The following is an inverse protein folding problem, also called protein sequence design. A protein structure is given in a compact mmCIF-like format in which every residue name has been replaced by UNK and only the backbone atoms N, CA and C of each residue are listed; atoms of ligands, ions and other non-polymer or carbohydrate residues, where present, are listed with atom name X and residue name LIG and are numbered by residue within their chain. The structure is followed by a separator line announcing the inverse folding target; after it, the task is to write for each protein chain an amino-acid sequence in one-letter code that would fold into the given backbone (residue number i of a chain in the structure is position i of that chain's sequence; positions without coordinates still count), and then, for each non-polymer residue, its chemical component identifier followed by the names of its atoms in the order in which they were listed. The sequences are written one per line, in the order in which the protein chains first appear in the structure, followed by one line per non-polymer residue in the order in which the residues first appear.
data_IF_224353565726
#
_entry.id   IF_224353565726
#
_cell.length_a   1.000
_cell.length_b   1.000
_cell.length_c   1.000
_cell.angle_alpha   90.00
_cell.angle_beta   90.00
_cell.angle_gamma   90.00
#
_symmetry.space_group_name_H-M   'P 1'
#
loop_
_entity.id
_entity.type
_entity.pdbx_description
1 polymer ?
#
# COMPACT_ATOMS: atom_id res chain seq x y z
N UNK A 1 -10.34 13.84 -12.13
CA UNK A 1 -9.36 13.42 -11.47
C UNK A 1 -9.64 11.79 -11.70
N UNK A 2 -8.65 10.84 -11.63
CA UNK A 2 -9.08 9.46 -11.36
C UNK A 2 -9.66 8.62 -10.26
N UNK A 3 -9.26 10.20 -9.02
CA UNK A 3 -9.79 9.37 -7.72
C UNK A 3 -10.80 8.91 -7.44
N UNK A 4 -12.31 9.77 -8.60
CA UNK A 4 -13.63 9.05 -8.53
C UNK A 4 -13.89 7.70 -8.11
N UNK A 5 -12.96 6.70 -9.14
CA UNK A 5 -13.24 5.66 -9.62
C UNK A 5 -13.06 4.83 -8.10
N UNK A 6 -12.38 5.14 -6.82
CA UNK A 6 -11.74 3.96 -5.50
C UNK A 6 -11.37 5.30 -4.57
N UNK A 7 -12.13 6.30 -4.72
CA UNK A 7 -12.08 7.12 -3.07
C UNK A 7 -13.50 7.24 -2.48
N UNK A 8 -13.79 7.55 -1.39
CA UNK A 8 -14.83 7.44 -0.43
C UNK A 8 -15.92 8.77 -1.06
N UNK A 9 -15.00 9.52 -1.27
CA UNK A 9 -16.13 10.97 -2.01
C UNK A 9 -16.07 11.18 -2.90
N UNK A 10 -15.80 9.78 -4.48
CA UNK A 10 -16.59 9.31 -5.10
C UNK A 10 -17.52 8.41 -5.23
N UNK A 11 -17.95 7.70 -4.28
CA UNK A 11 -19.16 6.91 -4.16
C UNK A 11 -20.42 7.44 -4.66
N UNK A 12 -20.68 8.76 -4.53
CA UNK A 12 -21.86 9.54 -4.63
C UNK A 12 -22.18 9.10 -6.39
N UNK A 13 -20.73 9.27 -7.21
CA UNK A 13 -20.87 9.97 -8.62
C UNK A 13 -20.83 8.28 -9.03
N UNK A 14 -19.77 7.51 -8.46
CA UNK A 14 -20.09 6.04 -9.37
C UNK A 14 -21.60 5.26 -9.00
N UNK A 15 -22.78 5.35 -7.73
CA UNK A 15 -23.87 5.02 -7.72
C UNK A 15 -24.78 5.95 -8.43
N UNK A 16 -24.81 6.90 -8.56
CA UNK A 16 -25.30 7.84 -9.86
C UNK A 16 -25.26 7.24 -11.88
N UNK A 17 -23.84 7.00 -11.57
CA UNK A 17 -23.47 6.52 -12.99
C UNK A 17 -23.72 5.17 -13.18
N UNK A 18 -23.71 4.12 -12.20
CA UNK A 18 -24.59 2.96 -12.18
C UNK A 18 -26.15 2.96 -12.20
N UNK A 19 -27.20 3.82 -11.70
CA UNK A 19 -28.45 4.41 -11.21
C UNK A 19 -28.78 4.42 -12.71
N UNK A 20 -28.02 5.75 -13.36
CA UNK A 20 -28.55 6.21 -14.79
C UNK A 20 -27.61 5.76 -16.12
N UNK A 21 -26.96 4.91 -15.91
CA UNK A 21 -26.29 4.05 -17.12
C UNK A 21 -26.20 4.57 -18.06
N UNK A 22 -25.13 6.26 -18.07
CA UNK A 22 -25.41 7.42 -18.75
C UNK A 22 -23.86 7.17 -19.22
N UNK A 23 -22.83 5.81 -18.48
CA UNK A 23 -21.89 6.07 -18.95
C UNK A 23 -21.53 5.68 -20.66
N UNK A 24 -21.25 6.28 -21.05
CA UNK A 24 -21.23 5.79 -22.73
C UNK A 24 -18.78 5.41 -23.09
N UNK A 25 -18.29 5.87 -22.87
CA UNK A 25 -16.81 6.24 -22.66
C UNK A 25 -16.04 6.44 -21.33
N UNK A 26 -14.94 5.76 -21.21
CA UNK A 26 -13.90 5.69 -20.85
C UNK A 26 -12.54 5.67 -21.35
N UNK A 27 -12.06 7.05 -20.75
CA UNK A 27 -10.66 6.96 -21.63
C UNK A 27 -9.59 7.21 -20.57
N UNK A 28 -9.03 6.20 -20.20
CA UNK A 28 -8.41 6.38 -18.85
C UNK A 28 -6.18 7.07 -19.49
N UNK A 29 -6.06 8.21 -19.06
CA UNK A 29 -4.98 9.22 -19.14
C UNK A 29 -3.74 8.19 -18.48
N UNK A 30 -3.74 7.42 -17.56
CA UNK A 30 -3.12 7.06 -17.16
C UNK A 30 -1.64 7.76 -16.30
N UNK A 31 -0.67 7.77 -16.28
CA UNK A 31 0.54 8.70 -16.27
C UNK A 31 0.34 9.81 -16.83
N UNK A 32 -0.52 9.69 -17.87
CA UNK A 32 0.47 11.49 -18.97
C UNK A 32 -0.30 12.63 -17.78
N UNK A 33 -0.01 13.31 -17.63
CA UNK A 33 0.02 14.50 -17.35
C UNK A 33 -0.47 15.79 -17.72
N UNK A 34 -1.68 16.00 -17.80
CA UNK A 34 -2.34 16.77 -19.08
C UNK A 34 -1.94 18.59 -17.94
N UNK A 35 -1.99 19.01 -16.73
CA UNK A 35 -1.72 19.90 -16.53
C UNK A 35 -0.44 20.25 -15.91
N UNK A 36 0.21 21.21 -16.46
CA UNK A 36 1.61 21.16 -15.85
C UNK A 36 1.77 21.96 -14.25
N UNK A 37 2.86 21.27 -13.83
CA UNK A 37 2.55 21.73 -12.17
C UNK A 37 1.94 20.81 -11.34
N UNK A 38 1.30 20.51 -11.62
CA UNK A 38 -0.09 19.91 -11.16
C UNK A 38 0.39 18.27 -11.16
N UNK A 39 0.52 17.22 -10.30
CA UNK A 39 0.22 16.28 -10.50
C UNK A 39 -1.08 15.40 -9.63
N UNK A 40 -2.10 15.77 -10.45
CA UNK A 40 -3.32 14.76 -10.92
C UNK A 40 -3.40 14.18 -12.36
N UNK A 41 -3.49 12.66 -11.79
CA UNK A 41 -3.68 11.81 -12.84
C UNK A 41 -5.43 12.06 -13.21
N UNK A 42 -5.76 12.09 -14.17
CA UNK A 42 -7.20 12.18 -14.90
C UNK A 42 -7.71 10.84 -16.17
N UNK A 43 -8.81 10.97 -15.97
CA UNK A 43 -9.53 10.50 -16.74
C UNK A 43 -10.71 11.01 -17.66
N UNK A 44 -11.16 11.05 -18.73
CA UNK A 44 -11.98 11.29 -19.36
C UNK A 44 -13.38 10.72 -19.81
N UNK A 45 -14.53 11.20 -18.98
CA UNK A 45 -15.54 10.47 -19.32
C UNK A 45 -16.82 10.98 -20.02
N UNK A 46 -17.27 10.39 -21.17
CA UNK A 46 -17.96 10.81 -21.72
C UNK A 46 -19.25 10.20 -21.32
N UNK A 47 -20.51 10.91 -21.22
CA UNK A 47 -21.81 10.55 -20.72
C UNK A 47 -22.96 10.73 -22.07
N UNK A 48 -24.22 9.91 -21.80
CA UNK A 48 -24.80 10.37 -22.91
C UNK A 48 -26.09 9.86 -21.75
N UNK A 49 -27.46 11.12 -22.27
CA UNK A 49 -28.94 11.46 -21.41
C UNK A 49 -29.90 9.86 -21.79
N UNK A 50 -29.27 10.18 -23.78
CA UNK A 50 -30.05 9.17 -24.38
C UNK A 50 -29.85 7.31 -24.70
N UNK A 51 -28.59 7.35 -24.00
CA UNK A 51 -28.21 5.93 -24.08
C UNK A 51 -28.39 5.32 -22.31
N UNK A 52 -29.42 4.03 -22.63
CA UNK A 52 -29.47 3.62 -21.47
C UNK A 52 -28.97 2.37 -21.13
N UNK A 53 -28.02 1.89 -22.01
CA UNK A 53 -27.15 0.50 -22.27
C UNK A 53 -26.22 0.49 -21.09
N UNK A 54 -26.05 -0.36 -20.51
CA UNK A 54 -25.25 -0.99 -18.98
C UNK A 54 -23.70 -1.43 -19.81
N UNK A 55 -23.15 -1.13 -20.79
CA UNK A 55 -22.17 -1.11 -21.15
C UNK A 55 -21.75 -0.07 -21.95
N UNK A 56 -20.17 0.31 -21.82
CA UNK A 56 -19.37 1.49 -22.18
C UNK A 56 -17.99 0.65 -22.93
N UNK A 57 -18.05 1.95 -23.65
CA UNK A 57 -16.17 1.25 -24.02
C UNK A 57 -15.42 2.12 -23.32
N UNK A 58 -14.05 1.11 -22.92
CA UNK A 58 -12.91 1.28 -22.15
C UNK A 58 -11.82 1.58 -22.60
N UNK A 59 -11.32 2.70 -23.09
CA UNK A 59 -10.09 3.08 -23.62
C UNK A 59 -8.47 2.98 -22.74
N UNK A 60 -7.78 3.20 -23.55
CA UNK A 60 -6.11 3.72 -22.72
C UNK A 60 -5.93 5.06 -23.76
N UNK A 61 -5.01 5.88 -23.27
CA UNK A 61 -4.92 6.76 -23.41
C UNK A 61 -3.38 6.73 -24.27
N UNK A 62 -2.94 6.88 -25.92
CA UNK A 62 -1.31 6.44 -26.28
C UNK A 62 -1.11 7.97 -26.32
N UNK A 63 0.02 8.51 -25.04
CA UNK A 63 0.75 9.80 -25.45
C UNK A 63 1.69 9.88 -26.69
N UNK A 64 2.14 8.75 -27.45
CA UNK A 64 3.11 9.06 -28.62
C UNK A 64 2.31 9.29 -29.93
N UNK A 65 0.81 8.50 -30.03
CA UNK A 65 0.13 8.92 -30.98
C UNK A 65 -0.90 9.94 -30.91
N UNK A 66 -1.24 10.81 -29.62
CA UNK A 66 -2.29 11.57 -28.97
C UNK A 66 -3.51 10.89 -29.27
N UNK A 67 -3.64 9.67 -29.41
CA UNK A 67 -4.94 9.00 -29.46
C UNK A 67 -5.38 7.94 -28.75
N UNK A 68 -6.35 7.31 -28.35
CA UNK A 68 -7.29 6.36 -27.85
C UNK A 68 -6.85 4.90 -28.48
N UNK A 69 -6.35 4.37 -27.39
CA UNK A 69 -6.62 2.43 -27.87
C UNK A 69 -7.83 2.07 -27.41
N UNK A 70 -8.71 1.42 -27.78
CA UNK A 70 -9.87 0.35 -27.40
C UNK A 70 -9.53 -0.52 -26.38
N UNK A 71 -9.62 -0.65 -25.05
CA UNK A 71 -8.71 -1.76 -24.65
C UNK A 71 -10.22 -3.20 -24.31
N UNK A 72 -11.36 -2.61 -23.58
CA UNK A 72 -12.88 -3.57 -23.88
C UNK A 72 -13.94 -2.95 -23.94
N UNK A 73 -15.28 -3.31 -24.45
CA UNK A 73 -16.39 -3.21 -23.84
C UNK A 73 -16.69 -3.57 -22.46
N UNK A 74 -17.42 -3.19 -21.61
CA UNK A 74 -17.26 -3.38 -20.34
C UNK A 74 -18.56 -3.26 -19.82
N UNK A 75 -19.26 -3.79 -19.41
CA UNK A 75 -20.77 -3.35 -18.38
C UNK A 75 -20.48 -2.70 -16.93
N UNK A 76 -21.31 -1.87 -16.53
CA UNK A 76 -21.32 -1.04 -15.14
C UNK A 76 -21.25 -2.49 -14.34
N UNK A 77 -21.96 -3.71 -14.78
CA UNK A 77 -21.85 -4.59 -13.32
C UNK A 77 -20.26 -5.33 -13.05
N UNK A 78 -19.82 -5.46 -14.08
CA UNK A 78 -18.40 -6.19 -14.48
C UNK A 78 -17.14 -5.12 -13.68
N UNK A 79 -17.75 -3.63 -13.55
CA UNK A 79 -16.69 -2.54 -12.98
C UNK A 79 -17.01 -2.45 -11.66
N UNK A 80 -17.86 -2.79 -11.53
CA UNK A 80 -18.37 -2.43 -9.92
C UNK A 80 -18.03 -3.58 -9.06
N UNK A 81 -17.22 -3.57 -8.22
CA UNK A 81 -17.03 -4.31 -7.60
C UNK A 81 -16.17 -3.72 -5.68
N UNK A 82 -16.85 -3.87 -4.96
CA UNK A 82 -17.25 -3.39 -3.33
C UNK A 82 -17.08 -1.98 -3.19
N UNK A 83 -18.08 -1.27 -4.12
CA UNK A 83 -18.23 0.48 -3.94
C UNK A 83 -16.92 0.72 -4.88
N UNK A 84 -15.95 0.34 -5.62
CA UNK A 84 -14.88 0.93 -6.36
C UNK A 84 -15.33 0.22 -8.14
N UNK A 85 -14.95 1.12 -8.64
CA UNK A 85 -14.85 0.87 -10.14
C UNK A 85 -13.25 0.29 -10.59
N UNK A 86 -13.66 -0.69 -11.23
CA UNK A 86 -12.41 -1.33 -11.75
C UNK A 86 -12.39 -1.25 -13.39
N UNK A 87 -10.73 -1.42 -13.91
CA UNK A 87 -11.12 -1.13 -15.77
C UNK A 87 -9.74 -1.91 -16.20
N UNK A 88 -9.88 -2.99 -17.22
CA UNK A 88 -9.15 -3.68 -17.57
C UNK A 88 -9.98 -4.53 -18.51
N UNK A 89 -8.54 -5.70 -18.46
CA UNK A 89 -10.05 -7.17 -19.68
C UNK A 89 -10.91 -7.48 -18.75
N UNK A 90 -11.78 -7.97 -19.08
CA UNK A 90 -12.29 -9.46 -18.86
C UNK A 90 -11.95 -10.48 -17.67
N UNK A 91 -10.78 -10.91 -17.94
CA UNK A 91 -10.07 -11.97 -17.52
C UNK A 91 -9.61 -11.38 -16.37
N UNK A 92 -9.12 -9.91 -16.30
CA UNK A 92 -8.43 -8.97 -15.34
C UNK A 92 -9.41 -8.51 -14.11
N UNK A 93 -10.80 -8.29 -14.85
CA UNK A 93 -11.99 -7.77 -14.06
C UNK A 93 -12.31 -9.02 -13.20
N UNK A 94 -12.10 -10.17 -13.95
CA UNK A 94 -12.98 -11.76 -13.03
C UNK A 94 -12.00 -12.00 -11.67
N UNK A 95 -10.66 -11.68 -12.32
CA UNK A 95 -9.12 -12.18 -11.35
C UNK A 95 -9.94 -11.11 -9.74
N UNK A 96 -9.99 -9.80 -10.18
CA UNK A 96 -10.05 -8.45 -9.87
C UNK A 96 -11.12 -8.93 -8.07
N UNK A 97 -12.28 -9.44 -9.14
CA UNK A 97 -13.43 -9.86 -8.41
C UNK A 97 -13.31 -11.32 -7.43
N UNK A 98 -12.33 -11.51 -7.96
CA UNK A 98 -12.04 -12.77 -7.00
C UNK A 98 -11.51 -12.59 -5.69
N UNK A 99 -10.20 -11.87 -5.90
CA UNK A 99 -9.74 -10.83 -4.80
C UNK A 99 -10.09 -10.34 -4.24
N UNK A 100 -11.08 -9.51 -4.58
CA UNK A 100 -11.94 -8.89 -4.07
C UNK A 100 -13.42 -9.56 -3.09
N UNK A 101 -14.15 -10.09 -3.51
CA UNK A 101 -15.37 -10.65 -3.37
C UNK A 101 -15.58 -11.93 -2.25
N UNK A 102 -14.45 -12.43 -2.86
CA UNK A 102 -14.51 -13.95 -2.10
C UNK A 102 -13.66 -14.09 -0.91
N UNK A 103 -14.05 -14.65 0.27
CA UNK A 103 -13.34 -15.43 1.89
C UNK A 103 -12.29 -16.17 1.08
N UNK A 104 -11.18 -15.64 1.77
CA UNK A 104 -10.33 -16.70 2.13
C UNK A 104 -9.79 -16.86 3.72
N UNK A 105 -8.84 -17.66 3.74
CA UNK A 105 -8.20 -18.05 5.12
C UNK A 105 -7.39 -16.77 5.44
N UNK A 106 -7.04 -15.95 6.45
CA UNK A 106 -6.12 -15.18 7.02
C UNK A 106 -5.02 -15.61 7.03
N UNK A 107 -4.15 -16.35 6.38
CA UNK A 107 -2.65 -16.78 6.81
C UNK A 107 -1.66 -15.30 7.19
N UNK A 108 -1.94 -14.05 6.55
CA UNK A 108 -1.05 -13.43 6.07
C UNK A 108 -1.69 -12.18 7.09
N UNK A 109 -1.14 -10.87 7.41
CA UNK A 109 -1.96 -9.60 7.82
C UNK A 109 -0.57 -8.67 8.23
N UNK A 110 -0.94 -7.31 6.94
CA UNK A 110 -0.60 -6.47 7.01
C UNK A 110 -0.49 -5.64 7.11
N UNK A 111 0.51 -4.81 7.51
CA UNK A 111 0.37 -3.72 8.08
C UNK A 111 1.14 -2.17 7.95
N UNK A 112 1.05 -1.37 8.27
CA UNK A 112 2.05 -0.31 7.65
C UNK A 112 3.17 -0.14 9.38
N UNK A 113 4.36 0.29 8.43
CA UNK A 113 5.42 0.14 9.57
C UNK A 113 4.79 1.62 10.22
N UNK A 114 6.33 1.95 11.48
CA UNK A 114 5.55 3.53 12.14
C UNK A 114 6.42 4.27 11.71
N UNK A 115 5.77 5.54 11.80
CA UNK A 115 6.31 6.75 11.80
C UNK A 115 6.94 7.44 12.86
N UNK A 116 7.74 8.25 12.82
CA UNK A 116 8.73 9.20 14.21
C UNK A 116 7.54 10.56 13.81
N UNK A 117 7.26 11.05 12.67
CA UNK A 117 6.52 12.21 12.26
C UNK A 117 8.11 13.33 11.91
N UNK A 118 9.24 13.05 12.62
CA UNK A 118 10.28 13.61 12.55
C UNK A 118 11.81 12.77 12.38
N UNK A 119 11.93 12.37 11.15
CA UNK A 119 12.80 11.00 11.03
C UNK A 119 14.16 11.68 11.24
N UNK A 120 14.98 11.97 11.14
CA UNK A 120 16.26 13.01 10.88
C UNK A 120 16.39 13.54 12.55
N UNK A 121 15.49 13.44 13.52
CA UNK A 121 15.74 13.06 15.06
C UNK A 121 16.04 11.67 15.70
N UNK A 122 15.38 11.03 15.20
CA UNK A 122 15.32 9.83 15.67
C UNK A 122 16.51 8.78 14.91
N UNK A 123 16.53 8.96 13.91
CA UNK A 123 17.62 8.16 12.96
C UNK A 123 19.17 8.35 12.98
N UNK A 124 20.06 7.52 13.28
CA UNK A 124 21.67 8.10 13.33
C UNK A 124 21.73 8.78 14.26
N UNK A 125 21.27 8.57 15.38
CA UNK A 125 21.66 9.81 16.55
C UNK A 125 22.70 9.11 17.15
N UNK A 126 23.94 9.73 17.56
CA UNK A 126 24.83 9.25 18.39
C UNK A 126 24.40 9.19 19.79
N UNK A 127 23.67 8.19 19.92
CA UNK A 127 23.47 7.17 21.10
C UNK A 127 23.22 5.52 20.73
N UNK A 128 23.26 5.00 21.45
CA UNK A 128 23.34 3.58 21.47
C UNK A 128 22.09 2.57 21.98
N UNK A 129 21.93 3.62 23.26
CA UNK A 129 21.19 3.29 24.43
C UNK A 129 19.67 3.41 23.99
N UNK A 130 18.56 2.54 24.02
CA UNK A 130 17.21 2.59 23.47
C UNK A 130 17.28 2.98 21.72
N UNK A 131 17.72 1.95 21.26
CA UNK A 131 18.07 2.20 19.75
C UNK A 131 17.81 0.66 19.31
N UNK A 132 16.81 0.42 17.99
CA UNK A 132 16.90 -0.67 17.08
C UNK A 132 17.50 -0.30 15.92
N UNK A 133 18.09 -1.58 15.09
CA UNK A 133 17.75 -1.19 13.73
C UNK A 133 16.50 -1.12 12.95
N UNK A 134 16.51 -0.39 12.02
CA UNK A 134 15.76 0.13 11.63
C UNK A 134 15.22 0.54 10.10
N UNK A 135 14.52 -0.29 9.25
CA UNK A 135 14.54 -0.59 7.67
C UNK A 135 13.81 0.79 7.34
N UNK A 136 13.92 1.71 6.37
CA UNK A 136 13.44 2.46 5.33
C UNK A 136 12.89 1.99 4.36
N UNK A 137 12.19 1.04 4.29
CA UNK A 137 11.74 0.31 3.22
C UNK A 137 11.37 0.28 1.30
N UNK A 138 11.30 2.02 1.84
CA UNK A 138 11.22 2.88 0.36
C UNK A 138 12.59 3.07 0.07
N UNK A 139 13.52 2.80 0.34
CA UNK A 139 15.17 3.04 -0.12
C UNK A 139 15.63 1.43 0.25
N UNK A 140 15.30 1.28 0.82
CA UNK A 140 15.99 -0.67 1.56
C UNK A 140 17.43 -0.36 2.56
N UNK A 141 16.91 0.83 3.15
CA UNK A 141 18.13 1.00 3.80
C UNK A 141 17.96 1.29 5.17
N UNK A 142 18.65 0.66 6.24
CA UNK A 142 18.81 0.37 7.54
C UNK A 142 19.65 1.83 8.19
N UNK A 143 18.93 2.00 9.65
CA UNK A 143 19.50 2.99 10.11
C UNK A 143 19.54 2.84 11.67
N UNK A 144 20.22 3.18 12.55
CA UNK A 144 20.00 3.33 13.89
C UNK A 144 18.95 3.84 14.79
N UNK A 145 17.88 3.32 14.85
CA UNK A 145 16.65 4.17 15.26
C UNK A 145 16.32 4.48 17.04
N UNK A 146 16.52 5.39 17.24
CA UNK A 146 16.11 5.60 18.47
C UNK A 146 14.71 4.53 18.96
N UNK A 147 14.34 4.02 19.85
CA UNK A 147 13.00 3.00 19.84
C UNK A 147 12.89 3.43 21.60
N UNK A 148 11.91 4.08 21.74
CA UNK A 148 11.37 4.76 23.24
C UNK A 148 10.24 3.84 23.87
N UNK A 149 10.52 2.27 23.68
CA UNK A 149 9.77 1.53 23.89
C UNK A 149 10.44 0.26 24.51
N UNK A 150 9.30 -0.81 25.25
CA UNK A 150 10.25 -1.88 26.23
C UNK A 150 9.66 -2.91 25.25
N UNK A 151 10.19 -4.41 24.96
CA UNK A 151 9.66 -5.37 24.43
C UNK A 151 8.24 -5.88 24.27
N UNK A 152 7.15 -4.95 25.12
CA UNK A 152 5.77 -5.50 25.25
C UNK A 152 4.91 -4.12 24.32
N UNK A 153 6.38 -3.23 23.73
CA UNK A 153 5.61 -1.88 23.24
C UNK A 153 5.46 -1.00 24.33
N UNK A 154 5.33 -1.28 25.39
CA UNK A 154 5.61 0.14 26.46
C UNK A 154 6.09 1.14 25.84
N UNK A 155 5.77 2.30 26.69
CA UNK A 155 6.35 3.52 26.40
C UNK A 155 7.38 3.58 27.58
N UNK A 156 8.89 3.88 27.52
CA UNK A 156 10.02 4.06 28.65
C UNK A 156 9.94 4.79 28.88
N UNK A 157 9.29 5.20 30.40
CA UNK A 157 9.30 6.32 31.30
C UNK A 157 10.25 7.74 31.35
N UNK A 158 9.85 8.20 31.57
CA UNK A 158 11.09 9.43 31.53
C UNK A 158 12.00 9.32 32.55
N UNK A 159 11.91 8.93 33.84
CA UNK A 159 12.80 8.81 34.73
C UNK A 159 13.53 7.93 34.57
N UNK A 160 13.30 6.46 33.75
CA UNK A 160 14.41 5.62 32.75
C UNK A 160 15.01 6.40 31.56
N UNK A 161 14.62 7.28 31.45
CA UNK A 161 15.41 7.81 30.25
C UNK A 161 16.55 8.53 30.80
N UNK A 162 15.84 9.42 31.99
CA UNK A 162 16.91 10.16 32.74
C UNK A 162 17.94 9.67 33.70
N UNK A 163 17.91 7.82 33.74
CA UNK A 163 19.12 7.59 34.14
C UNK A 163 20.12 7.48 32.88
N UNK A 164 20.08 7.60 31.86
CA UNK A 164 20.79 7.66 30.51
C UNK A 164 21.40 9.32 30.44
N UNK A 165 22.33 9.60 30.81
CA UNK A 165 22.98 11.48 30.64
C UNK A 165 22.41 11.65 29.68
N UNK A 166 23.45 11.05 28.87
CA UNK A 166 23.41 11.55 27.35
C UNK A 166 22.57 11.46 26.34
N UNK A 167 22.04 10.06 26.61
CA UNK A 167 20.43 10.52 25.67
C UNK A 167 19.50 11.49 26.49
N UNK A 168 19.48 11.81 27.84
CA UNK A 168 18.34 12.69 27.89
C UNK A 168 18.71 13.99 27.55
N UNK A 169 20.15 14.34 27.43
CA UNK A 169 20.31 15.45 27.23
C UNK A 169 20.49 16.18 25.50
N UNK A 170 20.72 14.73 24.71
CA UNK A 170 20.11 14.70 23.36
C UNK A 170 18.67 15.39 23.31
N UNK A 171 17.35 14.47 23.95
CA UNK A 171 16.38 14.89 23.60
C UNK A 171 15.99 15.89 24.39
N UNK A 172 16.42 16.51 25.32
CA UNK A 172 16.55 17.75 26.06
C UNK A 172 16.59 18.87 25.16
N UNK A 173 17.94 18.69 24.02
CA UNK A 173 18.15 19.55 22.89
C UNK A 173 17.25 19.44 21.65
N UNK A 174 16.68 19.09 21.57
CA UNK A 174 15.74 18.43 20.41
C UNK A 174 14.29 18.60 20.95
N UNK A 175 14.05 18.77 22.28
CA UNK A 175 12.32 18.91 22.83
C UNK A 175 11.57 19.58 22.13
N UNK A 176 12.12 20.97 21.63
CA UNK A 176 10.93 22.13 21.10
C UNK A 176 10.64 21.76 19.89
N UNK A 177 11.76 20.90 18.87
CA UNK A 177 10.76 20.38 17.41
C UNK A 177 10.41 18.80 17.45
N UNK A 178 10.56 18.37 18.98
CA UNK A 178 9.87 17.26 18.75
C UNK A 178 8.37 17.73 19.38
N UNK A 179 8.01 18.42 19.85
CA UNK A 179 6.90 19.12 20.41
C UNK A 179 6.04 19.81 19.45
N UNK A 180 6.38 20.40 18.47
CA UNK A 180 5.83 20.71 17.27
C UNK A 180 5.35 19.80 16.44
N UNK A 181 5.21 18.55 16.43
CA UNK A 181 4.69 17.13 15.38
C UNK A 181 2.94 16.97 16.43
N UNK A 182 2.31 17.27 15.64
CA UNK A 182 1.11 16.79 15.54
C UNK A 182 0.94 15.55 16.40
N UNK A 183 0.94 15.29 17.88
CA UNK A 183 0.88 13.73 18.45
C UNK A 183 -0.41 13.75 18.95
N UNK A 184 -1.03 12.68 19.22
CA UNK A 184 -1.87 12.36 20.15
C UNK A 184 -1.87 11.99 21.36
N UNK A 185 -0.29 11.66 21.34
CA UNK A 185 0.52 10.93 23.05
C UNK A 185 0.58 12.18 23.62
N UNK A 186 0.95 12.17 25.17
CA UNK A 186 1.55 12.94 25.92
C UNK A 186 2.97 13.27 25.81
N UNK A 187 3.30 12.25 25.78
CA UNK A 187 4.90 11.59 26.01
C UNK A 187 5.40 12.80 24.18
N UNK A 188 6.37 13.68 25.01
CA UNK A 188 7.01 14.29 23.27
C UNK A 188 8.18 13.71 22.90
N UNK A 189 8.55 12.09 23.53
CA UNK A 189 10.04 11.52 22.60
C UNK A 189 8.94 10.51 22.08
N UNK A 190 7.79 9.95 22.20
CA UNK A 190 7.35 8.62 21.54
C UNK A 190 6.92 9.25 19.72
N UNK A 191 7.10 8.12 19.10
CA UNK A 191 6.53 7.82 18.17
C UNK A 191 5.06 8.66 17.18
N UNK A 192 5.03 9.37 16.57
CA UNK A 192 3.70 10.01 15.89
C UNK A 192 2.95 9.27 15.41
N UNK A 193 3.08 7.90 14.77
CA UNK A 193 2.46 6.60 14.73
C UNK A 193 3.13 5.25 15.51
N UNK A 194 2.27 4.61 16.12
CA UNK A 194 2.68 3.64 17.01
C UNK A 194 2.17 2.12 16.70
N UNK A 195 1.20 2.33 15.78
CA UNK A 195 1.06 0.53 15.17
C UNK A 195 1.58 -0.52 15.05
N UNK A 196 2.84 0.00 14.58
CA UNK A 196 3.86 -1.25 14.20
C UNK A 196 4.63 -1.69 15.40
N UNK A 197 4.46 -1.03 16.82
CA UNK A 197 5.51 -0.92 17.80
C UNK A 197 5.78 -2.52 18.57
N UNK A 198 4.09 -3.03 18.93
CA UNK A 198 3.91 -4.47 19.10
C UNK A 198 3.77 -5.60 18.35
N UNK A 199 4.40 -5.22 17.46
CA UNK A 199 5.23 -6.46 16.43
C UNK A 199 6.42 -6.41 15.92
N UNK A 200 7.34 -5.54 16.81
CA UNK A 200 8.79 -5.57 16.77
C UNK A 200 9.83 -6.74 17.27
N UNK A 201 9.03 -7.84 18.09
CA UNK A 201 9.82 -8.76 18.06
C UNK A 201 8.94 -9.71 17.47
N UNK A 202 8.28 -9.22 16.32
CA UNK A 202 8.07 -10.73 15.85
C UNK A 202 8.58 -11.42 14.47
N UNK A 203 8.51 -11.89 13.80
CA UNK A 203 9.54 -12.48 12.53
C UNK A 203 8.58 -11.84 11.28
N UNK A 204 8.88 -11.13 10.38
CA UNK A 204 8.38 -10.26 9.63
C UNK A 204 9.30 -10.46 8.49
N UNK A 205 8.13 -9.90 7.12
CA UNK A 205 8.66 -9.34 5.85
C UNK A 205 8.60 -7.95 5.62
N UNK A 206 9.13 -6.91 5.07
CA UNK A 206 8.75 -5.89 4.88
C UNK A 206 8.61 -5.45 3.30
N UNK A 207 8.11 -4.81 3.16
CA UNK A 207 7.56 -4.68 0.94
C UNK A 207 7.34 -3.22 1.15
N UNK A 208 7.98 -2.42 0.13
CA UNK A 208 7.73 -1.04 -0.05
C UNK A 208 6.05 -0.91 -0.42
N UNK A 209 6.04 0.06 -0.97
CA UNK A 209 4.32 0.63 -1.15
C UNK A 209 4.27 0.92 -2.16
N UNK A 210 5.53 1.23 -3.52
CA UNK A 210 5.05 1.61 -4.85
C UNK A 210 5.86 0.66 -5.35
N UNK A 211 5.64 0.53 -6.80
CA UNK A 211 5.85 0.21 -8.22
C UNK A 211 5.39 0.43 -9.08
N UNK A 212 6.32 -0.24 -10.38
CA UNK A 212 6.04 0.15 -11.58
C UNK A 212 5.83 -1.04 -12.14
N UNK A 213 7.03 -2.02 -11.92
CA UNK A 213 6.60 -3.73 -11.91
C UNK A 213 6.69 -4.43 -10.89
N UNK A 214 7.09 -5.55 -10.79
CA UNK A 214 7.48 -6.47 -9.90
C UNK A 214 9.04 -6.73 -9.70
N UNK A 215 9.80 -6.11 -10.21
CA UNK A 215 11.44 -5.92 -10.43
C UNK A 215 11.10 -4.52 -8.77
N UNK A 216 10.73 -3.64 -9.03
CA UNK A 216 10.55 -2.80 -7.96
C UNK A 216 10.50 -3.05 -6.94
N UNK A 217 9.83 -3.95 -6.36
CA UNK A 217 9.51 -4.87 -5.30
C UNK A 217 10.75 -4.88 -4.61
N UNK A 218 11.07 -4.33 -3.21
CA UNK A 218 11.85 -4.19 -2.11
C UNK A 218 11.35 -5.50 -1.07
N UNK A 219 12.00 -6.26 -0.97
CA UNK A 219 11.16 -7.24 0.26
C UNK A 219 12.99 -7.65 0.89
N UNK A 220 12.29 -7.72 2.24
CA UNK A 220 13.67 -7.72 3.04
C UNK A 220 12.81 -8.48 4.31
N UNK A 221 13.64 -9.66 4.41
CA UNK A 221 13.26 -10.28 6.02
C UNK A 221 13.58 -9.28 7.46
N UNK A 222 12.59 -9.52 8.14
CA UNK A 222 12.78 -8.54 9.26
C UNK A 222 12.93 -9.45 10.44
N UNK A 223 13.71 -9.38 11.35
CA UNK A 223 14.17 -10.18 12.43
C UNK A 223 13.48 -9.35 13.84
N UNK A 224 13.37 -10.75 14.92
CA UNK A 224 12.35 -9.67 16.14
C UNK A 224 13.83 -8.76 16.75
N UNK A 225 13.26 -7.40 16.75
CA UNK A 225 14.36 -6.43 17.51
C UNK A 225 14.56 -5.26 16.36
N UNK A 226 14.18 -5.47 15.27
CA UNK A 226 14.12 -4.91 13.81
C UNK A 226 12.88 -3.59 13.55
N UNK A 227 13.42 -2.77 13.12
CA UNK A 227 11.95 -1.63 13.00
C UNK A 227 11.87 -1.66 11.79
N UNK A 228 10.42 -1.34 11.08
CA UNK A 228 10.00 -0.79 9.84
C UNK A 228 9.19 0.23 9.80
N UNK A 229 10.03 1.25 8.93
CA UNK A 229 9.27 2.35 8.57
C UNK A 229 9.29 2.61 7.03
N UNK A 230 8.09 3.42 6.63
CA UNK A 230 8.16 4.15 5.62
C UNK A 230 7.86 2.89 4.38
N UNK A 231 7.09 2.04 4.79
CA UNK A 231 6.58 1.29 3.73
C UNK A 231 5.22 0.36 4.57
N UNK A 232 5.63 -0.95 4.14
CA UNK A 232 4.58 -2.14 5.20
C UNK A 232 5.08 -3.39 5.53
N UNK A 233 4.79 -3.95 6.18
CA UNK A 233 5.29 -5.44 7.05
C UNK A 233 4.09 -6.50 6.90
N UNK A 234 4.64 -7.68 6.81
CA UNK A 234 3.95 -9.09 6.40
C UNK A 234 4.21 -9.56 7.79
N UNK A 235 3.08 -9.81 8.14
CA UNK A 235 3.02 -10.91 9.78
C UNK A 235 2.67 -12.02 9.04
N UNK A 236 2.70 -13.57 9.41
CA UNK A 236 2.31 -14.68 8.62
C UNK A 236 2.24 -15.86 9.79
N UNK A 237 1.61 -16.51 9.48
CA UNK A 237 1.55 -17.95 10.39
C UNK A 237 2.33 -19.24 10.05
N UNK A 238 2.34 -20.15 10.84
CA UNK A 238 3.11 -21.51 9.97
C UNK A 238 2.99 -21.84 8.96
N UNK A 239 1.43 -22.16 8.57
CA UNK A 239 1.22 -22.83 7.60
C UNK A 239 1.44 -21.97 5.99
N UNK A 240 2.28 -20.89 6.11
CA UNK A 240 3.35 -19.93 5.20
C UNK A 240 4.26 -19.01 5.31
N UNK A 241 5.48 -19.92 4.14
CA UNK A 241 6.43 -19.37 4.41
C UNK A 241 6.90 -17.78 3.97
N UNK A 242 8.03 -17.30 3.99
CA UNK A 242 8.37 -15.68 3.71
C UNK A 242 8.58 -16.46 1.77
N UNK A 243 9.55 -17.35 1.56
CA UNK A 243 9.75 -17.80 0.48
C UNK A 243 8.02 -17.52 -0.48
N UNK A 244 7.09 -18.27 0.53
CA UNK A 244 5.95 -18.59 -0.57
C UNK A 244 5.10 -17.40 -0.69
N UNK A 245 5.22 -16.37 0.30
CA UNK A 245 4.89 -14.84 0.17
C UNK A 245 5.41 -14.12 -1.06
N UNK A 246 7.10 -14.36 -1.53
CA UNK A 246 7.64 -13.58 -1.97
C UNK A 246 7.32 -14.25 -3.45
N UNK A 247 7.20 -15.71 -3.89
CA UNK A 247 7.16 -16.21 -4.59
C UNK A 247 5.81 -15.80 -5.32
N UNK A 248 4.82 -15.51 -4.68
CA UNK A 248 3.13 -14.70 -4.99
C UNK A 248 3.67 -13.40 -5.43
N UNK A 249 4.26 -12.86 -4.42
CA UNK A 249 4.29 -11.44 -5.17
C UNK A 249 5.06 -10.60 -5.83
N UNK A 250 6.67 -11.69 -6.46
CA UNK A 250 7.17 -11.14 -7.34
C UNK A 250 6.79 -11.97 -8.91
N UNK A 251 5.45 -11.53 -9.32
CA UNK A 251 5.27 -12.10 -10.27
C UNK A 251 4.63 -10.99 -11.40
N UNK A 252 4.46 -11.09 -12.25
CA UNK A 252 3.61 -9.98 -13.64
C UNK A 252 2.20 -9.99 -12.73
N UNK A 253 1.63 -11.29 -12.41
CA UNK A 253 0.47 -11.21 -12.08
C UNK A 253 -0.13 -10.30 -11.01
N UNK A 254 1.04 -9.86 -10.03
CA UNK A 254 0.87 -8.75 -9.15
C UNK A 254 1.33 -7.80 -9.47
N UNK A 255 2.00 -7.35 -10.39
CA UNK A 255 2.31 -5.91 -11.24
C UNK A 255 0.54 -5.80 -11.66
N UNK A 256 0.19 -6.33 -12.56
CA UNK A 256 -0.85 -6.58 -13.39
C UNK A 256 -2.30 -6.20 -12.09
N UNK A 257 -2.28 -6.85 -11.13
CA UNK A 257 -3.41 -6.63 -9.92
C UNK A 257 -3.13 -5.23 -9.73
N UNK A 258 -2.01 -4.69 -9.57
CA UNK A 258 -1.56 -3.13 -8.81
C UNK A 258 -2.03 -2.62 -9.77
N UNK A 259 -1.64 -2.37 -10.91
CA UNK A 259 -2.16 -1.42 -12.14
C UNK A 259 -3.64 -1.06 -12.48
N UNK A 260 -4.27 -2.22 -11.80
CA UNK A 260 -5.86 -2.28 -11.77
C UNK A 260 -6.28 -1.44 -10.65
N UNK A 261 -5.51 -0.79 -9.63
CA UNK A 261 -5.80 -0.19 -8.34
C UNK A 261 -5.92 1.30 -9.56
N UNK A 262 -5.28 1.48 -10.19
CA UNK A 262 -5.33 2.82 -10.26
C UNK A 262 -4.88 4.26 -9.69
N UNK A 263 -3.95 3.94 -9.04
CA UNK A 263 -3.69 4.60 -7.92
C UNK A 263 -2.06 5.03 -8.17
N UNK A 264 -2.48 6.02 -9.42
CA UNK A 264 -1.38 6.41 -10.18
C UNK A 264 -0.24 6.96 -9.10
N UNK A 265 1.18 7.23 -9.76
CA UNK A 265 2.08 7.82 -8.93
C UNK A 265 2.86 8.64 -9.84
N UNK A 266 4.12 9.89 -9.21
CA UNK A 266 5.38 10.44 -9.97
C UNK A 266 5.83 8.78 -10.84
N UNK A 267 6.27 9.22 -11.75
CA UNK A 267 7.58 8.62 -12.81
C UNK A 267 6.94 6.96 -12.97
N UNK A 268 5.94 7.27 -13.80
CA UNK A 268 5.56 5.76 -13.85
C UNK A 268 4.70 4.41 -12.68
N UNK A 269 4.85 5.03 -11.39
CA UNK A 269 4.72 4.27 -10.05
C UNK A 269 3.15 3.94 -9.93
N UNK A 270 3.05 3.01 -9.13
CA UNK A 270 1.65 2.65 -8.77
C UNK A 270 1.54 2.33 -7.31
N UNK A 271 0.89 3.22 -6.39
CA UNK A 271 1.00 3.11 -5.12
C UNK A 271 -0.12 2.06 -4.54
N UNK A 272 0.05 0.82 -3.68
CA UNK A 272 -0.87 0.15 -3.29
C UNK A 272 -1.07 0.45 -1.76
N UNK A 273 -1.88 -0.39 -0.82
CA UNK A 273 -2.27 -0.34 0.25
C UNK A 273 -2.06 -1.59 1.06
N UNK A 274 -1.76 -1.83 2.38
CA UNK A 274 -1.46 -3.20 2.96
C UNK A 274 -2.52 -3.93 2.98
N UNK A 275 -3.91 -3.67 2.95
CA UNK A 275 -5.33 -4.49 2.38
C UNK A 275 -5.25 -5.08 1.09
N UNK A 276 -4.25 -4.43 -0.10
CA UNK A 276 -4.04 -4.95 -1.56
C UNK A 276 -3.72 -5.83 -1.21
N UNK A 277 -2.00 -5.85 -0.32
CA UNK A 277 -1.47 -7.01 -0.47
C UNK A 277 -1.33 -8.03 0.46
N UNK A 278 -2.50 -7.69 1.74
CA UNK A 278 -3.27 -8.95 2.09
C UNK A 278 -4.13 -9.47 1.57
N UNK A 279 -5.05 -9.37 0.88
CA UNK A 279 -5.93 -9.71 -0.16
C UNK A 279 -5.35 -10.61 -1.16
N UNK A 280 -4.44 -10.42 -1.84
CA UNK A 280 -3.76 -10.77 -3.06
C UNK A 280 -2.89 -11.90 -2.28
N UNK A 281 -2.20 -12.13 -1.44
CA UNK A 281 -1.57 -13.14 -0.48
C UNK A 281 -2.43 -14.20 -0.37
N UNK A 282 -3.67 -13.83 -0.02
CA UNK A 282 -4.50 -14.79 0.87
C UNK A 282 -5.34 -15.60 -0.58
N UNK A 283 -5.46 -14.59 -1.50
CA UNK A 283 -6.03 -15.13 -2.52
C UNK A 283 -5.46 -16.04 -3.18
N UNK A 284 -4.05 -15.64 -3.50
CA UNK A 284 -2.63 -16.53 -4.44
C UNK A 284 -2.32 -18.05 -3.71
N UNK A 285 -1.86 -17.97 -2.34
CA UNK A 285 -2.35 -19.15 -1.32
C UNK A 285 -3.23 -19.71 -1.41
N UNK A 286 -4.73 -19.62 -1.46
CA UNK A 286 -5.41 -20.34 -1.48
C UNK A 286 -5.68 -21.16 -3.24
N UNK A 287 -5.49 -20.77 -4.02
CA UNK A 287 -5.53 -21.18 -6.09
C UNK A 287 -4.23 -22.16 -5.69
N UNK A 288 -3.21 -21.82 -5.25
CA UNK A 288 -1.88 -23.07 -4.95
C UNK A 288 -2.52 -24.07 -3.99
N UNK A 289 -2.98 -23.73 -3.55
CA UNK A 289 -3.35 -25.17 -2.47
C UNK A 289 -4.67 -26.04 -3.09
N UNK A 290 -5.25 -24.92 -3.83
CA UNK A 290 -6.74 -25.68 -4.53
C UNK A 290 -6.31 -26.23 -5.75
N UNK A 291 -5.06 -26.66 -6.33
CA UNK A 291 -4.49 -27.09 -7.76
C UNK A 291 -3.87 -28.51 -6.85
N UNK A 292 -4.23 -29.56 -7.50
CA UNK A 292 -3.67 -30.79 -6.63
C UNK A 292 -2.21 -30.80 -7.04
N UNK A 293 -1.15 -31.21 -6.35
CA UNK A 293 0.11 -31.66 -7.00
C UNK A 293 -0.09 -32.98 -7.86
N UNK A 294 0.33 -32.26 -9.30
CA UNK A 294 0.36 -33.60 -10.24
C UNK A 294 1.83 -34.45 -9.48
N UNK A 295 1.99 -35.42 -8.15
CA UNK A 295 3.05 -36.02 -8.35
C UNK A 295 3.37 -36.70 -9.98
N UNK A 296 4.15 -36.33 -10.18
CA UNK A 296 5.39 -36.80 -11.83
C UNK A 296 5.38 -38.31 -10.47
N UNK A 297 5.54 -39.50 -10.67
CA UNK A 297 5.87 -40.17 -10.21
C UNK A 297 7.27 -41.15 -11.84
#
# INVERSE_FOLDING_TARGET
PVSWIYSKAGSILRNYILKEKSLVELIDLQHFQVFEHITTYTVISRFSREQTKDSFSYCQFNPDSYDKIAISQLSLQDVSINDRFYFGTHEELETMRLIRTSSYPNHVRVKNGFATLHDSLFYNIPLSTYTIPTLKVSKGQWYKGFFPYDRNGQPVKEEELKTCTQLYDYLQSIKQQLEKRNLRMKEWWLYGRSQAIGDVYKKRIAINSLIRDEKDLLIHAIQPGEGVYNGFYVLYDEEITAEDIISMIRTAEFSTYIRLLKIYKSSGYYEFRAKDIEQYINYSYSMKKSVPMVTNK
#
